data_IF_568434953032
#
_entry.id   IF_568434953032
#
_cell.length_a   1.000
_cell.length_b   1.000
_cell.length_c   1.000
_cell.angle_alpha   90.00
_cell.angle_beta   90.00
_cell.angle_gamma   90.00
#
_symmetry.space_group_name_H-M   'P 1'
#
loop_
_entity.id
_entity.type
_entity.pdbx_description
1 polymer ?
#
# COMPACT_ATOMS: atom_id res chain seq x y z
N UNK A 1 -2.77 17.89 -19.41
CA UNK A 1 -3.08 17.52 -17.79
C UNK A 1 -1.40 18.09 -17.63
N UNK A 2 -1.65 18.76 -16.79
CA UNK A 2 -0.40 18.69 -15.60
C UNK A 2 -0.01 17.94 -14.78
N UNK A 3 1.38 17.40 -14.95
CA UNK A 3 1.61 16.22 -14.76
C UNK A 3 2.34 16.51 -13.15
N UNK A 4 1.57 16.13 -12.09
CA UNK A 4 2.10 16.71 -10.88
C UNK A 4 3.37 16.13 -10.89
N UNK A 5 3.94 17.19 -10.17
CA UNK A 5 5.48 17.23 -9.95
C UNK A 5 6.00 16.39 -8.58
N UNK A 6 7.32 15.85 -9.15
CA UNK A 6 7.53 14.34 -8.37
C UNK A 6 7.83 15.20 -6.59
N UNK A 7 7.86 14.91 -5.74
CA UNK A 7 7.90 15.50 -4.82
C UNK A 7 9.67 15.49 -4.07
N UNK A 8 10.16 16.52 -3.80
CA UNK A 8 10.99 16.44 -3.31
C UNK A 8 11.68 15.60 -2.15
N UNK A 9 10.92 15.08 -1.47
CA UNK A 9 11.16 14.63 0.12
C UNK A 9 9.73 13.27 0.12
N UNK A 10 9.97 12.06 0.20
CA UNK A 10 9.17 10.92 0.35
C UNK A 10 8.98 10.19 1.43
N UNK A 11 8.33 9.15 1.95
CA UNK A 11 8.71 8.13 3.22
C UNK A 11 8.78 7.12 2.84
N UNK A 12 9.47 5.77 2.64
CA UNK A 12 9.10 4.61 2.29
C UNK A 12 8.11 3.62 3.60
N UNK A 13 6.99 3.11 3.21
CA UNK A 13 6.38 2.14 4.59
C UNK A 13 6.54 0.98 4.06
N UNK A 14 7.40 0.35 5.19
CA UNK A 14 7.21 -1.28 5.14
C UNK A 14 6.44 -1.54 6.51
N UNK A 15 5.61 -3.08 6.35
CA UNK A 15 4.87 -3.56 7.31
C UNK A 15 5.48 -5.06 7.58
N UNK A 16 5.90 -5.45 8.97
CA UNK A 16 6.10 -6.79 9.06
C UNK A 16 5.58 -7.31 10.27
N UNK A 17 4.97 -8.44 10.36
CA UNK A 17 4.01 -9.02 11.70
C UNK A 17 4.18 -10.56 11.32
N UNK A 18 4.24 -11.48 12.62
CA UNK A 18 4.67 -12.24 12.67
C UNK A 18 6.40 -12.98 12.39
N UNK A 19 6.48 -14.33 11.87
CA UNK A 19 7.71 -14.66 12.12
C UNK A 19 8.45 -14.40 10.53
N UNK A 20 7.62 -14.71 9.56
CA UNK A 20 7.59 -14.66 8.13
C UNK A 20 9.46 -13.99 7.69
N UNK A 21 9.68 -12.71 8.11
CA UNK A 21 10.86 -12.02 8.16
C UNK A 21 11.44 -11.70 8.99
N UNK A 22 12.85 -11.67 8.84
CA UNK A 22 13.48 -10.89 9.49
C UNK A 22 14.29 -9.36 9.46
N UNK A 23 14.99 -8.95 10.57
CA UNK A 23 15.46 -7.75 10.21
C UNK A 23 16.43 -7.91 9.27
N UNK A 24 17.00 -8.85 8.87
CA UNK A 24 17.93 -9.06 7.84
C UNK A 24 17.24 -8.72 6.21
N UNK A 25 16.29 -9.28 6.53
CA UNK A 25 15.32 -9.23 4.93
C UNK A 25 14.88 -7.62 5.08
N UNK A 26 14.42 -7.04 6.04
CA UNK A 26 13.97 -5.76 6.19
C UNK A 26 15.01 -4.97 5.77
N UNK A 27 16.35 -4.75 6.47
CA UNK A 27 17.78 -4.16 6.04
C UNK A 27 17.96 -4.35 4.83
N UNK A 28 17.82 -5.60 4.25
CA UNK A 28 18.11 -5.56 2.46
C UNK A 28 17.08 -4.50 1.59
N UNK A 29 15.90 -4.74 1.73
CA UNK A 29 15.02 -4.07 1.34
C UNK A 29 15.48 -2.60 1.40
N UNK A 30 15.50 -2.20 2.50
CA UNK A 30 16.03 -0.69 2.76
C UNK A 30 17.54 -0.08 2.00
N UNK A 31 18.36 -1.19 2.11
CA UNK A 31 19.49 -0.67 1.67
C UNK A 31 19.14 -1.08 -0.08
N UNK A 32 18.41 -1.38 -0.89
CA UNK A 32 18.08 -1.66 -2.13
C UNK A 32 17.51 -0.53 -2.57
N UNK A 33 16.74 0.38 -1.38
CA UNK A 33 15.67 1.10 -2.09
C UNK A 33 15.98 2.60 -1.81
N UNK A 34 17.16 2.37 -1.23
CA UNK A 34 18.30 3.78 -0.99
C UNK A 34 19.36 3.63 -2.22
N UNK A 35 19.90 2.77 -1.95
CA UNK A 35 20.86 2.49 -3.13
C UNK A 35 20.19 3.35 -4.66
N UNK A 36 19.05 3.16 -5.05
CA UNK A 36 18.60 3.25 -6.20
C UNK A 36 17.82 5.16 -6.17
N UNK A 37 17.25 5.41 -5.10
CA UNK A 37 16.50 6.20 -4.75
C UNK A 37 16.90 7.72 -3.62
N UNK A 38 17.13 8.82 -4.47
CA UNK A 38 17.83 9.70 -3.90
C UNK A 38 16.99 10.99 -2.94
N UNK A 39 15.93 10.69 -2.67
CA UNK A 39 14.61 12.07 -2.16
C UNK A 39 14.02 11.05 -1.05
N UNK A 40 14.38 9.38 -0.65
CA UNK A 40 13.95 8.90 0.25
C UNK A 40 14.01 9.73 1.40
N UNK A 41 13.25 10.20 2.72
CA UNK A 41 13.40 10.94 3.44
C UNK A 41 13.77 10.32 4.75
N UNK A 42 12.51 9.07 5.18
CA UNK A 42 12.20 8.20 5.74
C UNK A 42 12.27 6.76 5.32
N UNK A 43 12.45 5.96 6.02
CA UNK A 43 12.09 4.04 6.32
C UNK A 43 11.11 4.26 7.57
N UNK A 44 9.82 4.11 7.23
CA UNK A 44 8.88 3.37 8.18
C UNK A 44 8.57 1.84 8.34
N UNK A 45 8.91 1.44 9.61
CA UNK A 45 8.64 -0.38 9.95
C UNK A 45 7.81 -0.04 10.57
N UNK A 46 6.45 -0.17 10.38
CA UNK A 46 5.54 -0.95 11.12
C UNK A 46 5.14 -1.93 11.64
N UNK A 47 5.60 -2.77 12.73
CA UNK A 47 5.62 -4.18 13.39
C UNK A 47 4.94 -4.40 14.52
N UNK A 48 4.35 -5.38 14.90
CA UNK A 48 4.18 -6.34 16.06
C UNK A 48 5.02 -6.81 16.91
N UNK A 49 6.56 -6.59 16.79
CA UNK A 49 7.51 -6.44 17.37
C UNK A 49 8.84 -5.89 17.19
N UNK A 50 9.49 -5.72 18.43
CA UNK A 50 10.78 -5.30 18.22
C UNK A 50 11.83 -5.91 17.74
N UNK A 51 12.72 -5.19 16.87
CA UNK A 51 13.66 -5.64 15.65
C UNK A 51 14.69 -5.33 16.29
N UNK A 52 15.88 -6.06 16.99
CA UNK A 52 16.98 -5.34 17.26
C UNK A 52 18.43 -5.06 16.56
N UNK A 53 18.08 -5.25 14.93
CA UNK A 53 19.75 -4.99 14.06
C UNK A 53 18.76 -4.44 13.30
N UNK A 54 17.83 -3.11 13.66
CA UNK A 54 17.27 -2.83 12.38
C UNK A 54 18.13 -1.54 11.60
N UNK A 55 17.91 -1.59 10.64
CA UNK A 55 19.23 -0.50 9.98
C UNK A 55 18.64 0.73 10.77
N UNK A 56 19.69 2.05 10.70
CA UNK A 56 19.60 2.98 11.75
C UNK A 56 18.98 4.21 10.66
N UNK A 57 18.79 4.05 9.24
CA UNK A 57 17.98 4.59 8.80
C UNK A 57 16.36 4.11 8.89
N UNK A 58 16.18 3.37 9.85
CA UNK A 58 14.64 2.62 10.38
C UNK A 58 14.51 3.17 11.23
N UNK A 59 12.71 3.81 10.76
CA UNK A 59 11.95 4.13 12.27
C UNK A 59 11.02 3.34 12.20
N UNK A 60 11.31 2.46 13.40
CA UNK A 60 10.73 1.47 14.19
C UNK A 60 9.12 2.35 14.98
N UNK A 61 7.91 1.54 14.08
CA UNK A 61 6.94 2.31 15.24
C UNK A 61 6.10 0.59 15.10
N UNK A 62 5.41 0.99 16.35
CA UNK A 62 4.84 -0.17 16.78
C UNK A 62 3.45 -0.56 16.45
N UNK A 63 2.77 -1.78 15.40
CA UNK A 63 1.34 -2.03 14.94
C UNK A 63 0.76 -1.64 15.75
N UNK A 64 -0.37 -0.95 15.34
CA UNK A 64 -1.75 -0.59 16.67
C UNK A 64 -2.48 -1.46 16.92
N UNK A 65 -2.48 -1.80 18.24
CA UNK A 65 -3.18 -3.00 18.72
C UNK A 65 -4.29 -3.39 18.05
N UNK A 66 -5.49 -2.23 17.43
CA UNK A 66 -6.72 -2.62 16.67
C UNK A 66 -6.12 -3.53 15.81
N UNK A 67 -5.16 -3.43 15.19
CA UNK A 67 -4.74 -4.46 13.78
C UNK A 67 -4.07 -5.50 14.06
N UNK A 68 -3.07 -5.52 14.88
CA UNK A 68 -2.50 -6.32 15.82
C UNK A 68 -3.52 -7.40 16.41
N UNK A 69 -4.62 -7.95 15.52
CA UNK A 69 -5.50 -8.87 16.15
C UNK A 69 -5.47 -10.11 15.32
N UNK A 70 -5.55 -10.81 15.35
CA UNK A 70 -5.61 -12.56 14.73
C UNK A 70 -5.98 -12.42 13.84
N UNK A 71 -7.26 -12.47 13.60
CA UNK A 71 -8.09 -11.73 12.50
C UNK A 71 -7.49 -11.35 11.42
N UNK A 72 -7.12 -10.48 11.76
CA UNK A 72 -5.93 -9.60 10.67
C UNK A 72 -4.38 -9.62 10.29
N UNK A 73 -3.86 -10.26 11.03
CA UNK A 73 -2.66 -10.62 11.13
C UNK A 73 -2.23 -12.48 10.92
N UNK A 74 -3.20 -12.52 10.73
CA UNK A 74 -3.24 -14.74 10.49
C UNK A 74 -4.02 -15.02 9.18
N UNK A 75 -3.32 -15.58 8.43
CA UNK A 75 -4.05 -15.64 7.25
C UNK A 75 -3.32 -14.86 6.22
N UNK A 76 -3.91 -15.08 4.64
CA UNK A 76 -3.27 -14.54 3.49
C UNK A 76 -3.93 -13.24 2.51
N UNK A 77 -5.39 -12.46 3.70
CA UNK A 77 -5.70 -10.96 3.50
C UNK A 77 -5.34 -10.09 3.36
N UNK A 78 -3.77 -9.98 4.69
CA UNK A 78 -3.07 -8.82 4.84
C UNK A 78 -3.96 -7.62 5.65
N UNK A 79 -4.59 -7.33 6.08
CA UNK A 79 -5.20 -6.68 6.73
C UNK A 79 -4.56 -5.83 7.86
N UNK A 80 -3.67 -6.25 8.21
CA UNK A 80 -2.61 -5.63 9.45
C UNK A 80 -2.51 -4.30 8.65
N UNK A 81 -1.55 -4.66 7.42
CA UNK A 81 -1.39 -3.25 6.07
C UNK A 81 -2.16 -2.39 5.93
N UNK A 82 -3.53 -2.41 6.21
CA UNK A 82 -4.35 -1.15 6.78
C UNK A 82 -4.64 -0.28 7.42
N UNK A 83 -3.02 -0.53 8.29
CA UNK A 83 -2.95 0.38 9.48
C UNK A 83 -1.82 1.13 9.21
N UNK A 84 -1.09 1.43 7.54
CA UNK A 84 -0.15 2.32 7.19
C UNK A 84 -1.18 3.60 6.57
N UNK A 85 -2.61 3.22 6.84
CA UNK A 85 -3.36 4.61 6.45
C UNK A 85 -4.20 5.09 8.12
N UNK A 86 -3.73 4.70 9.15
CA UNK A 86 -4.30 5.20 10.24
C UNK A 86 -3.60 6.91 10.50
N UNK A 87 -4.09 7.88 11.11
CA UNK A 87 -4.35 8.86 11.35
C UNK A 87 -2.81 8.66 12.40
N UNK A 88 -1.95 9.47 12.03
CA UNK A 88 -0.79 9.90 13.27
C UNK A 88 0.02 8.72 13.06
N UNK A 89 0.33 7.64 12.32
CA UNK A 89 1.64 6.97 12.09
C UNK A 89 2.56 7.18 11.33
N UNK A 90 2.19 8.14 9.99
CA UNK A 90 3.15 8.50 9.03
C UNK A 90 3.29 10.08 9.09
N UNK A 91 4.11 9.96 8.63
CA UNK A 91 3.91 12.31 8.35
C UNK A 91 3.01 12.87 6.99
N UNK A 92 2.23 13.79 7.93
CA UNK A 92 0.80 13.79 7.05
C UNK A 92 1.23 15.26 6.13
N UNK A 93 2.95 15.18 5.80
CA UNK A 93 3.37 16.93 5.24
C UNK A 93 4.40 15.88 4.10
N UNK A 94 3.96 14.71 3.61
CA UNK A 94 5.21 14.02 2.55
C UNK A 94 4.13 13.26 1.94
N UNK A 95 4.42 12.61 0.62
CA UNK A 95 3.72 11.43 0.02
C UNK A 95 4.32 10.15 0.61
N UNK A 96 3.67 8.93 0.56
CA UNK A 96 4.38 7.84 0.97
C UNK A 96 4.55 6.62 -0.12
N UNK A 97 5.72 6.16 0.03
CA UNK A 97 5.67 4.76 -1.09
C UNK A 97 5.39 3.35 -0.17
N UNK A 98 4.24 2.57 -0.20
CA UNK A 98 4.32 1.42 0.34
C UNK A 98 4.78 0.03 -0.63
N UNK A 99 5.82 -0.73 0.26
CA UNK A 99 6.15 -1.64 -0.57
C UNK A 99 6.39 -2.91 0.18
N UNK A 100 5.74 -3.95 0.23
CA UNK A 100 6.34 -5.60 0.33
C UNK A 100 7.24 -6.02 0.48
N UNK A 101 7.85 -6.88 1.82
CA UNK A 101 8.87 -7.03 2.15
C UNK A 101 9.74 -8.10 0.83
N UNK A 102 8.67 -9.01 0.32
CA UNK A 102 9.32 -9.62 -1.08
C UNK A 102 9.33 -9.14 -2.50
N UNK A 103 9.43 -8.21 -2.08
CA UNK A 103 9.99 -7.34 -3.58
C UNK A 103 11.58 -7.26 -3.67
N UNK A 104 11.02 -6.92 -5.16
CA UNK A 104 13.01 -6.97 -5.80
C UNK A 104 13.33 -5.67 -5.95
N UNK A 105 13.80 -4.88 -5.77
CA UNK A 105 14.46 -3.57 -6.28
C UNK A 105 14.89 -3.27 -7.73
N UNK A 106 15.00 -2.81 -8.71
CA UNK A 106 15.78 -3.36 -9.45
C UNK A 106 15.80 -1.55 -10.77
N UNK A 107 15.28 -1.00 -9.61
CA UNK A 107 15.50 0.65 -10.20
C UNK A 107 14.60 1.34 -9.38
N UNK A 108 14.74 3.16 -10.02
CA UNK A 108 14.18 4.51 -8.85
C UNK A 108 12.59 4.00 -8.93
N UNK A 109 11.95 3.41 -7.54
CA UNK A 109 11.12 3.57 -7.44
C UNK A 109 10.43 4.94 -7.52
N UNK A 110 10.84 5.54 -6.96
CA UNK A 110 10.16 7.48 -6.95
C UNK A 110 9.54 7.69 -7.96
N UNK A 111 9.63 7.11 -9.18
CA UNK A 111 9.33 7.31 -10.28
C UNK A 111 7.71 6.79 -10.35
N UNK A 112 7.42 6.35 -9.60
CA UNK A 112 6.64 5.88 -9.56
C UNK A 112 5.11 6.85 -9.26
N UNK A 113 6.03 8.23 -8.50
CA UNK A 113 5.10 9.46 -8.40
C UNK A 113 4.32 10.16 -9.37
N UNK A 114 5.51 9.58 -11.28
CA UNK A 114 4.79 10.54 -12.05
C UNK A 114 3.73 10.14 -12.70
N UNK A 115 3.00 8.89 -11.99
CA UNK A 115 1.95 8.11 -12.40
C UNK A 115 0.65 9.35 -11.89
N UNK A 116 0.67 9.71 -10.79
CA UNK A 116 0.40 10.36 -9.97
C UNK A 116 -0.85 11.81 -10.96
N UNK A 117 -1.81 11.55 -10.82
CA UNK A 117 -2.86 13.07 -11.94
C UNK A 117 -2.86 13.69 -10.70
N UNK A 118 -2.93 13.95 -9.61
CA UNK A 118 -3.01 14.97 -8.33
C UNK A 118 -2.06 14.08 -7.14
N UNK A 119 -1.99 15.03 -5.81
CA UNK A 119 -1.65 14.37 -4.52
C UNK A 119 -2.63 13.44 -3.87
N UNK A 120 -3.99 13.42 -4.43
CA UNK A 120 -4.80 12.52 -3.67
C UNK A 120 -4.59 11.35 -4.21
N UNK A 121 -4.33 11.60 -5.75
CA UNK A 121 -4.30 10.04 -6.57
C UNK A 121 -3.29 8.76 -5.46
N UNK A 122 -4.30 7.17 -5.73
CA UNK A 122 -3.57 6.09 -5.56
C UNK A 122 -2.85 5.50 -6.30
N UNK A 123 -1.36 4.79 -6.24
CA UNK A 123 -1.13 4.29 -7.21
C UNK A 123 -0.57 2.98 -7.01
N UNK A 124 -1.17 1.88 -7.35
CA UNK A 124 -1.35 0.66 -7.48
C UNK A 124 -0.96 -0.38 -8.43
N UNK A 125 -0.10 -1.42 -8.57
CA UNK A 125 -0.65 -2.67 -9.44
C UNK A 125 -2.00 -2.54 -10.05
N UNK A 126 -1.90 -2.99 -11.56
CA UNK A 126 -3.18 -3.14 -11.79
C UNK A 126 -3.50 -4.89 -11.65
N UNK A 127 -4.59 -5.14 -11.05
CA UNK A 127 -5.08 -6.56 -11.40
C UNK A 127 -5.66 -7.56 -12.12
N UNK A 128 -5.26 -8.24 -12.42
CA UNK A 128 -5.86 -8.90 -13.84
C UNK A 128 -7.31 -9.00 -14.02
N UNK A 129 -7.67 -8.87 -12.92
CA UNK A 129 -9.34 -9.66 -13.02
C UNK A 129 -10.20 -8.09 -13.46
N UNK A 130 -9.89 -7.06 -13.27
CA UNK A 130 -10.36 -5.61 -13.60
C UNK A 130 -9.61 -4.98 -13.90
N UNK A 131 -9.24 -3.98 -14.96
CA UNK A 131 -8.29 -2.92 -14.79
C UNK A 131 -9.30 -1.74 -14.75
N UNK A 132 -8.73 -0.65 -14.31
CA UNK A 132 -8.42 0.70 -14.10
C UNK A 132 -9.46 1.34 -15.01
N UNK A 133 -10.05 1.41 -15.61
CA UNK A 133 -10.94 2.67 -16.74
C UNK A 133 -11.51 3.04 -16.49
N UNK A 134 -12.14 4.20 -17.03
CA UNK A 134 -13.59 5.07 -16.90
C UNK A 134 -14.97 3.92 -17.21
N UNK A 135 -14.38 2.63 -17.96
CA UNK A 135 -15.72 1.58 -17.87
C UNK A 135 -15.96 1.38 -16.08
N UNK A 136 -15.16 0.62 -15.58
CA UNK A 136 -14.80 0.43 -14.53
C UNK A 136 -15.36 1.47 -13.31
N UNK A 137 -15.28 2.78 -13.57
CA UNK A 137 -15.68 3.80 -12.27
C UNK A 137 -17.32 3.72 -12.68
N UNK A 138 -17.41 3.31 -13.82
CA UNK A 138 -19.10 3.70 -14.67
C UNK A 138 -19.71 2.82 -13.88
N UNK A 139 -19.10 1.89 -14.48
CA UNK A 139 -19.73 0.40 -13.25
C UNK A 139 -19.70 0.25 -11.43
N UNK A 140 -19.10 1.10 -11.18
CA UNK A 140 -18.59 1.09 -9.68
C UNK A 140 -19.74 2.30 -9.18
N UNK A 141 -20.21 3.44 -9.96
CA UNK A 141 -21.04 4.04 -9.82
C UNK A 141 -22.45 3.16 -10.22
N UNK A 142 -22.85 2.70 -11.29
CA UNK A 142 -24.36 2.03 -11.86
C UNK A 142 -24.32 1.09 -10.67
N UNK A 143 -23.53 0.50 -10.06
CA UNK A 143 -23.92 -0.92 -9.33
C UNK A 143 -23.34 -0.75 -7.78
N UNK A 144 -23.56 0.89 -7.50
CA UNK A 144 -23.48 1.18 -6.12
C UNK A 144 -22.06 0.85 -5.22
N UNK A 145 -21.15 0.59 -5.95
CA UNK A 145 -20.36 0.04 -5.26
C UNK A 145 -19.78 -1.67 -5.30
N UNK A 146 -20.71 -2.29 -6.31
CA UNK A 146 -20.73 -3.67 -6.13
C UNK A 146 -20.06 -4.10 -6.90
N UNK A 147 -19.77 -3.36 -7.70
CA UNK A 147 -18.65 -3.88 -8.64
C UNK A 147 -17.32 -2.66 -8.99
N UNK A 148 -16.30 -3.31 -8.91
CA UNK A 148 -15.21 -2.19 -9.11
C UNK A 148 -13.78 -2.68 -9.38
N UNK A 149 -13.18 -1.74 -9.98
CA UNK A 149 -11.36 -2.19 -10.40
C UNK A 149 -10.89 -2.78 -9.27
N UNK A 150 -10.03 -3.74 -9.48
CA UNK A 150 -8.74 -4.13 -8.35
C UNK A 150 -7.85 -3.58 -8.76
N UNK A 151 -7.03 -2.83 -7.39
CA UNK A 151 -5.05 -2.97 -7.65
C UNK A 151 -4.69 -4.47 -6.78
N UNK A 152 -3.50 -4.06 -7.22
CA UNK A 152 -2.67 -5.32 -6.18
C UNK A 152 -2.13 -4.49 -5.07
N UNK A 153 -1.95 -4.58 -3.41
CA UNK A 153 -1.43 -3.69 -2.66
C UNK A 153 0.03 -4.18 -2.36
N UNK A 154 0.83 -4.96 -3.60
CA UNK A 154 2.12 -5.02 -2.73
C UNK A 154 2.97 -3.95 -2.60
N UNK A 155 2.31 -2.75 -3.84
CA UNK A 155 3.28 -1.55 -3.98
C UNK A 155 2.18 -0.09 -4.27
N UNK A 156 2.46 0.15 -3.22
CA UNK A 156 1.06 1.94 -3.17
C UNK A 156 1.36 3.09 -3.03
N UNK A 157 1.43 3.85 -3.67
CA UNK A 157 1.74 5.40 -3.46
C UNK A 157 0.37 6.03 -3.33
N UNK A 158 0.73 6.92 -1.82
CA UNK A 158 0.11 7.36 -1.05
C UNK A 158 0.20 8.56 -0.67
N UNK A 159 -0.99 9.82 -0.52
CA UNK A 159 -0.15 10.90 0.28
C UNK A 159 -1.09 10.83 1.53
N UNK A 160 -0.75 10.23 3.26
CA UNK A 160 -1.34 9.99 4.64
C UNK A 160 -2.20 10.94 4.50
N UNK A 161 -2.05 12.42 4.16
CA UNK A 161 -3.13 13.43 4.37
C UNK A 161 -4.65 13.48 4.14
N UNK A 162 -4.73 12.67 3.08
CA UNK A 162 -6.17 12.41 1.89
C UNK A 162 -6.14 10.74 2.25
N UNK A 163 -5.91 9.55 3.12
CA UNK A 163 -6.21 8.42 2.90
C UNK A 163 -6.72 8.06 4.66
N UNK A 164 -6.29 8.75 5.61
CA UNK A 164 -6.65 8.22 6.96
C UNK A 164 -8.56 7.83 6.85
N UNK A 165 -8.87 7.79 5.67
CA UNK A 165 -10.78 7.27 5.80
C UNK A 165 -10.57 5.86 5.33
N UNK A 166 -9.52 5.10 4.58
CA UNK A 166 -9.86 3.69 4.65
C UNK A 166 -9.23 3.78 5.90
N UNK A 167 -8.75 3.61 6.77
CA UNK A 167 -8.66 2.62 7.87
C UNK A 167 -9.64 3.25 9.49
N UNK A 168 -10.14 4.84 8.99
CA UNK A 168 -11.10 4.74 9.71
C UNK A 168 -12.54 4.00 9.32
N UNK A 169 -12.49 3.46 7.98
CA UNK A 169 -14.31 2.95 8.07
C UNK A 169 -13.93 1.40 7.81
N UNK A 170 -12.64 0.90 7.82
CA UNK A 170 -12.54 -0.34 8.38
C UNK A 170 -12.68 -0.77 9.53
N UNK A 171 -12.02 0.12 10.57
CA UNK A 171 -12.41 -0.28 11.71
C UNK A 171 -13.83 -0.22 12.19
N UNK A 172 -15.01 1.18 11.35
CA UNK A 172 -16.21 1.20 11.56
C UNK A 172 -16.86 -0.19 11.38
N UNK A 173 -16.56 -0.63 10.03
CA UNK A 173 -16.72 -2.00 9.52
C UNK A 173 -16.72 -2.67 10.08
N UNK A 174 -15.73 -3.34 11.14
CA UNK A 174 -15.16 -4.07 11.95
C UNK A 174 -15.79 -3.90 13.30
N UNK A 175 -16.31 -2.83 14.14
CA UNK A 175 -16.65 -2.53 15.24
C UNK A 175 -18.04 -3.09 14.88
N UNK A 176 -19.07 -2.68 13.65
CA UNK A 176 -20.34 -3.35 13.34
C UNK A 176 -20.57 -4.56 13.05
N UNK A 177 -19.84 -5.06 13.48
CA UNK A 177 -19.74 -6.71 12.96
C UNK A 177 -20.17 -7.09 11.48
N UNK A 178 -19.30 -6.46 10.61
CA UNK A 178 -19.83 -6.51 8.87
C UNK A 178 -17.99 -7.27 8.37
N UNK A 179 -17.34 -7.42 9.18
CA UNK A 179 -15.96 -8.00 8.82
C UNK A 179 -16.21 -9.03 8.27
N UNK A 180 -15.53 -9.39 7.20
CA UNK A 180 -15.85 -10.69 6.59
C UNK A 180 -17.31 -10.79 5.65
N UNK A 181 -18.41 -10.14 6.35
CA UNK A 181 -19.85 -9.58 5.45
C UNK A 181 -19.71 -8.91 4.44
N UNK A 182 -19.11 -7.72 4.63
CA UNK A 182 -18.93 -7.28 3.39
C UNK A 182 -18.04 -7.20 2.42
N UNK A 183 -18.12 -7.47 1.55
CA UNK A 183 -17.10 -8.63 0.52
C UNK A 183 -15.83 -7.57 0.01
N UNK A 184 -15.66 -6.18 -0.21
CA UNK A 184 -14.30 -5.58 -0.21
C UNK A 184 -13.54 -5.56 0.75
N UNK A 185 -14.18 -6.38 2.47
CA UNK A 185 -13.20 -6.72 3.61
C UNK A 185 -12.77 -7.84 3.67
N UNK A 186 -12.66 -8.73 2.70
CA UNK A 186 -12.13 -9.93 2.64
C UNK A 186 -10.96 -9.84 2.09
N UNK A 187 -10.05 -9.05 1.68
CA UNK A 187 -8.83 -8.37 1.60
C UNK A 187 -8.60 -7.20 1.16
N UNK A 188 -7.07 -6.33 1.83
CA UNK A 188 -6.60 -5.39 1.86
C UNK A 188 -6.71 -4.73 0.50
N UNK A 189 -6.44 -5.83 -0.23
CA UNK A 189 -6.17 -4.89 -1.86
C UNK A 189 -7.41 -4.73 -2.11
N UNK A 190 -8.69 -5.48 -2.11
CA UNK A 190 -9.86 -5.29 -2.47
C UNK A 190 -10.42 -3.80 -1.73
N UNK A 191 -10.17 -4.13 -0.24
CA UNK A 191 -10.58 -3.21 0.75
C UNK A 191 -10.38 -1.49 -0.34
N UNK A 192 -8.89 -1.39 0.02
CA UNK A 192 -8.29 -0.53 -0.52
C UNK A 192 -8.95 0.24 -1.77
N UNK A 193 -9.02 -0.43 -2.65
CA UNK A 193 -9.30 -0.53 -4.09
C UNK A 193 -10.59 -0.05 -4.08
N UNK A 194 -11.88 -0.68 -2.96
CA UNK A 194 -13.15 -0.26 -2.97
C UNK A 194 -13.22 1.40 -2.94
N UNK A 195 -12.51 1.75 -1.71
CA UNK A 195 -12.56 2.94 -0.60
C UNK A 195 -12.31 3.89 -2.17
N UNK A 196 -10.52 3.47 -2.97
CA UNK A 196 -10.04 4.99 -3.81
C UNK A 196 -10.31 4.61 -4.88
N UNK A 197 -11.84 4.00 -5.08
CA UNK A 197 -11.97 4.00 -6.41
C UNK A 197 -11.96 5.03 -7.48
N UNK A 198 -12.34 5.91 -7.27
CA UNK A 198 -12.43 7.19 -8.02
C UNK A 198 -10.89 7.70 -8.13
N UNK A 199 -9.89 7.84 -7.49
CA UNK A 199 -8.66 8.55 -7.16
C UNK A 199 -7.33 7.34 -7.65
N UNK A 200 -7.76 6.15 -8.15
CA UNK A 200 -7.11 4.79 -8.26
C UNK A 200 -6.34 5.21 -9.66
N UNK A 201 -4.69 4.89 -9.67
CA UNK A 201 -4.24 4.74 -10.86
C UNK A 201 -3.58 3.88 -11.04
N UNK A 202 -3.65 2.97 -11.93
CA UNK A 202 -2.64 1.84 -12.09
C UNK A 202 -1.21 1.71 -12.07
N UNK A 203 -0.40 1.49 -12.14
CA UNK A 203 1.04 1.45 -12.43
C UNK A 203 1.14 0.36 -13.92
N UNK A 204 1.75 1.32 -14.79
CA UNK A 204 2.03 0.18 -15.89
C UNK A 204 2.82 -1.04 -15.60
N UNK A 205 2.49 -2.10 -16.18
CA UNK A 205 3.60 -3.23 -16.82
C UNK A 205 5.27 -3.16 -16.60
N UNK A 206 5.14 -2.21 -17.72
CA UNK A 206 6.82 -1.78 -17.78
C UNK A 206 7.26 -1.00 -16.53
N UNK A 207 6.66 -0.80 -15.53
CA UNK A 207 7.20 -0.30 -14.33
C UNK A 207 7.49 -1.37 -13.31
N UNK A 208 6.70 -2.45 -13.21
CA UNK A 208 6.76 -3.51 -12.14
C UNK A 208 5.71 -4.37 -12.55
N UNK A 209 6.56 -5.38 -12.20
CA UNK A 209 5.95 -7.13 -12.69
C UNK A 209 5.42 -7.87 -11.49
N UNK A 210 4.35 -8.30 -11.40
CA UNK A 210 3.65 -9.11 -10.50
C UNK A 210 4.49 -11.05 -10.79
N UNK A 211 5.55 -11.28 -10.04
CA UNK A 211 6.26 -12.70 -10.01
C UNK A 211 5.60 -13.19 -9.07
N UNK A 212 5.08 -14.30 -9.63
CA UNK A 212 5.38 -15.35 -10.80
C UNK A 212 3.78 -15.31 -12.12
N UNK A 213 2.93 -14.57 -11.56
CA UNK A 213 2.18 -14.29 -12.55
C UNK A 213 1.93 -13.99 -13.37
N UNK A 214 2.82 -12.54 -14.10
CA UNK A 214 2.79 -11.90 -14.94
C UNK A 214 4.10 -12.08 -15.54
N UNK A 215 5.06 -12.26 -14.95
CA UNK A 215 6.93 -12.68 -15.30
C UNK A 215 6.89 -13.57 -16.19
N UNK A 216 6.12 -14.98 -15.90
CA UNK A 216 6.58 -16.20 -15.94
C UNK A 216 5.95 -16.44 -17.25
N UNK A 217 4.58 -15.42 -17.87
CA UNK A 217 3.86 -15.61 -19.11
C UNK A 217 4.63 -15.09 -20.67
N UNK A 218 5.74 -14.22 -19.70
CA UNK A 218 6.26 -13.80 -21.54
C UNK A 218 7.68 -14.82 -21.12
#
# INVERSE_FOLDING_TARGET
>A
MKQTERPKKWQCVLTCWGTKYSSTDINKLITKIAENNHHVARFVVISDRVHKDLDPRAEPVGLPDIFNKPEFTTGGQCHAKLSMFQSGLLKADMPAIYIDLDTAILGPIEQAFDFRKDEKSIVMFQSAVLPFSAFARLLFRLTKGKRYARGNSSFVVFHPKYWTEIADKFLAIYEAGEFCKFRPTISDERYISWVAQDDMVALPNSFAVKFPTEYMQH
#
